data_IF_931007474025
#
_entry.id   IF_931007474025
#
_cell.length_a   1.000
_cell.length_b   1.000
_cell.length_c   1.000
_cell.angle_alpha   90.00
_cell.angle_beta   90.00
_cell.angle_gamma   90.00
#
_symmetry.space_group_name_H-M   'P 1'
#
loop_
_entity.id
_entity.type
_entity.pdbx_description
1 polymer ?
#
# COMPACT_ATOMS: atom_id res chain seq x y z
N UNK A 1 -65.83 -38.44 2.30
CA UNK A 1 -65.26 -36.98 2.85
C UNK A 1 -64.31 -37.60 3.40
N UNK A 2 -62.90 -37.47 2.35
CA UNK A 2 -61.72 -37.76 2.66
C UNK A 2 -60.32 -37.77 1.87
N UNK A 3 -60.01 -36.65 1.30
CA UNK A 3 -59.57 -36.63 -0.38
C UNK A 3 -58.84 -35.14 -0.33
N UNK A 4 -59.73 -33.74 0.19
CA UNK A 4 -59.41 -32.81 -0.05
C UNK A 4 -58.01 -31.95 0.86
N UNK A 5 -58.03 -32.41 2.03
CA UNK A 5 -57.39 -32.47 3.48
C UNK A 5 -55.88 -31.86 3.23
N UNK A 6 -55.53 -33.48 2.22
CA UNK A 6 -53.70 -33.69 2.10
C UNK A 6 -53.31 -32.30 1.38
N UNK A 7 -54.23 -32.05 0.48
CA UNK A 7 -53.48 -30.91 -0.93
C UNK A 7 -53.56 -29.76 0.13
N UNK A 8 -54.25 -29.02 0.64
CA UNK A 8 -54.08 -27.90 1.60
C UNK A 8 -52.56 -27.96 2.70
N UNK A 9 -52.48 -29.60 3.26
CA UNK A 9 -51.21 -28.91 4.20
C UNK A 9 -50.15 -29.36 3.65
N UNK A 10 -50.00 -29.63 2.22
CA UNK A 10 -48.88 -29.67 1.68
C UNK A 10 -48.16 -27.86 0.64
N UNK A 11 -49.23 -27.16 0.76
CA UNK A 11 -49.08 -26.30 -0.16
C UNK A 11 -48.92 -24.55 1.10
N UNK A 12 -49.09 -25.27 2.66
CA UNK A 12 -48.40 -24.09 3.83
C UNK A 12 -47.12 -24.80 4.18
N UNK A 13 -46.57 -25.60 3.63
CA UNK A 13 -45.29 -25.89 4.47
C UNK A 13 -43.90 -25.91 2.88
N UNK A 14 -44.58 -24.99 1.48
CA UNK A 14 -43.66 -24.90 1.08
C UNK A 14 -43.21 -23.03 1.27
N UNK A 15 -44.15 -22.70 2.04
CA UNK A 15 -44.09 -20.92 2.35
C UNK A 15 -43.04 -20.51 3.43
N UNK A 16 -42.61 -21.78 4.21
CA UNK A 16 -41.73 -21.68 5.62
C UNK A 16 -40.03 -21.59 4.33
N UNK A 17 -39.57 -22.12 3.73
CA UNK A 17 -38.33 -22.06 2.86
C UNK A 17 -37.83 -20.45 2.43
N UNK A 18 -37.99 -19.46 3.34
CA UNK A 18 -37.61 -18.23 3.51
C UNK A 18 -35.87 -18.14 3.82
N UNK A 19 -35.50 -18.79 2.85
CA UNK A 19 -33.88 -18.72 3.01
C UNK A 19 -33.47 -17.26 4.05
N UNK A 20 -32.96 -17.33 4.78
CA UNK A 20 -32.09 -16.18 5.41
C UNK A 20 -30.95 -16.72 5.96
N UNK A 21 -30.01 -17.04 4.93
CA UNK A 21 -28.90 -17.14 5.05
C UNK A 21 -27.67 -16.00 4.49
N UNK A 22 -27.38 -15.44 4.32
CA UNK A 22 -26.47 -14.74 3.87
C UNK A 22 -25.86 -13.22 3.65
N UNK A 23 -26.50 -12.49 5.41
CA UNK A 23 -26.80 -10.98 5.22
C UNK A 23 -25.40 -10.54 6.88
N UNK A 24 -25.13 -12.03 7.59
CA UNK A 24 -24.29 -11.88 8.26
C UNK A 24 -22.96 -11.45 8.07
N UNK A 25 -22.49 -12.84 7.32
CA UNK A 25 -20.73 -12.79 6.42
C UNK A 25 -20.26 -11.20 5.82
N UNK A 26 -21.59 -10.66 4.74
CA UNK A 26 -21.11 -9.71 3.88
C UNK A 26 -21.22 -8.54 4.66
N UNK A 27 -21.70 -8.08 5.65
CA UNK A 27 -21.56 -6.96 6.78
C UNK A 27 -20.53 -7.39 7.24
N UNK A 28 -19.80 -8.02 7.89
CA UNK A 28 -18.70 -8.11 8.67
C UNK A 28 -17.36 -7.84 7.43
N UNK A 29 -18.03 -8.34 6.38
CA UNK A 29 -16.25 -8.25 5.20
C UNK A 29 -16.58 -6.27 4.78
N UNK A 30 -17.33 -5.74 4.87
CA UNK A 30 -17.93 -4.39 4.50
C UNK A 30 -16.92 -3.61 5.53
N UNK A 31 -17.28 -3.61 7.20
CA UNK A 31 -16.72 -3.26 8.27
C UNK A 31 -15.07 -4.03 8.57
N UNK A 32 -14.68 -4.43 8.15
CA UNK A 32 -13.15 -4.92 7.80
C UNK A 32 -12.07 -4.44 6.81
N UNK A 33 -13.34 -3.94 5.60
CA UNK A 33 -12.68 -3.12 4.66
C UNK A 33 -12.58 -1.73 4.76
N UNK A 34 -13.68 -1.47 5.26
CA UNK A 34 -13.45 0.10 6.19
C UNK A 34 -12.69 0.79 7.11
N UNK A 35 -11.97 -0.90 7.85
CA UNK A 35 -11.05 -0.85 8.84
C UNK A 35 -9.76 -0.45 8.84
N UNK A 36 -9.55 -1.51 7.08
CA UNK A 36 -8.16 -1.06 6.30
C UNK A 36 -8.41 -0.36 5.61
N UNK A 37 -9.36 0.10 5.03
CA UNK A 37 -9.42 2.12 4.35
C UNK A 37 -9.08 3.28 5.43
N UNK A 38 -9.56 2.66 6.84
CA UNK A 38 -9.16 3.94 7.95
C UNK A 38 -7.82 4.10 8.19
N UNK A 39 -7.38 3.00 8.40
CA UNK A 39 -5.47 2.48 8.51
C UNK A 39 -4.84 2.90 7.62
N UNK A 40 -5.02 2.51 6.55
CA UNK A 40 -4.35 3.54 5.40
C UNK A 40 -4.32 4.82 5.42
N UNK A 41 -5.75 5.30 5.88
CA UNK A 41 -5.74 6.88 5.36
C UNK A 41 -5.29 7.77 6.74
N UNK A 42 -5.44 7.38 7.80
CA UNK A 42 -5.46 7.49 9.22
C UNK A 42 -3.96 6.94 10.06
N UNK A 43 -3.30 6.37 9.75
CA UNK A 43 -2.00 5.77 10.57
C UNK A 43 -0.65 6.86 10.26
N UNK A 44 -1.19 7.57 9.42
CA UNK A 44 -0.15 9.05 8.84
C UNK A 44 1.05 8.39 8.08
N UNK A 45 1.33 7.18 7.59
CA UNK A 45 1.97 6.91 6.91
C UNK A 45 2.25 7.68 5.34
N UNK A 46 1.67 8.34 4.58
CA UNK A 46 1.40 9.24 3.58
C UNK A 46 1.85 10.84 3.73
N UNK A 47 1.86 11.02 5.24
CA UNK A 47 2.54 12.49 5.28
C UNK A 47 4.02 12.05 5.33
N UNK A 48 4.40 10.79 5.32
CA UNK A 48 5.62 10.99 5.63
C UNK A 48 6.35 10.95 3.83
N UNK A 49 5.30 11.09 2.79
CA UNK A 49 6.16 11.08 1.79
C UNK A 49 5.90 12.69 0.94
N UNK A 50 5.82 13.24 1.93
CA UNK A 50 4.91 14.62 1.13
C UNK A 50 6.99 15.88 1.12
N UNK A 51 7.53 15.11 1.40
CA UNK A 51 8.88 15.78 0.93
C UNK A 51 10.00 15.37 0.90
N UNK A 52 11.38 15.92 0.10
CA UNK A 52 12.56 15.44 -0.15
C UNK A 52 12.95 14.54 0.91
N UNK A 53 13.60 13.69 0.90
CA UNK A 53 14.70 13.34 2.42
C UNK A 53 15.99 13.57 1.95
N UNK A 54 16.43 14.15 2.96
CA UNK A 54 18.11 14.86 2.90
C UNK A 54 18.75 14.24 4.08
N UNK A 55 18.39 13.82 4.96
CA UNK A 55 19.39 13.24 5.97
C UNK A 55 18.85 11.66 6.22
N UNK A 56 19.95 10.89 6.78
CA UNK A 56 19.61 9.76 6.83
C UNK A 56 18.95 9.32 8.27
N UNK A 57 18.68 8.08 8.77
CA UNK A 57 17.90 8.08 9.49
C UNK A 57 16.51 6.95 9.77
N UNK A 58 15.94 6.95 10.24
CA UNK A 58 14.34 6.50 10.60
C UNK A 58 13.63 7.25 10.58
N UNK A 59 12.27 6.90 9.20
CA UNK A 59 11.44 7.77 8.70
C UNK A 59 10.12 7.18 10.01
N UNK A 60 10.64 6.01 10.84
CA UNK A 60 9.44 6.07 11.92
C UNK A 60 8.20 5.56 11.25
N UNK A 61 8.01 4.40 10.31
CA UNK A 61 6.40 4.29 9.81
C UNK A 61 5.77 3.28 10.62
N UNK A 62 4.48 3.64 10.62
CA UNK A 62 3.94 3.06 11.89
C UNK A 62 3.55 1.36 11.49
N UNK A 63 3.93 0.52 12.14
CA UNK A 63 4.22 -1.24 11.61
C UNK A 63 2.38 -1.32 12.43
N UNK A 64 1.49 -1.00 12.83
CA UNK A 64 -0.24 -0.99 13.33
C UNK A 64 -0.78 0.50 13.48
N UNK A 65 -2.42 0.36 13.26
CA UNK A 65 -3.21 0.85 13.46
C UNK A 65 -4.59 0.82 13.94
N UNK A 66 -5.09 0.78 15.06
CA UNK A 66 -6.29 0.48 15.64
C UNK A 66 -6.27 -1.42 15.69
N UNK A 67 -5.25 -1.91 15.59
CA UNK A 67 -5.43 -3.49 15.69
C UNK A 67 -4.95 -3.75 13.98
N UNK A 68 -4.72 -2.65 12.92
CA UNK A 68 -4.23 -3.50 11.77
C UNK A 68 -3.22 -3.68 11.74
N UNK A 69 -2.38 -4.38 11.66
CA UNK A 69 -0.84 -4.74 11.21
C UNK A 69 -0.46 -4.02 10.15
N UNK A 70 0.42 -3.43 9.86
CA UNK A 70 0.81 -2.83 8.50
C UNK A 70 2.33 -3.30 8.54
N UNK A 71 2.39 -4.06 7.16
CA UNK A 71 3.93 -4.28 6.90
C UNK A 71 4.30 -3.18 5.50
N UNK A 72 5.71 -3.64 5.47
CA UNK A 72 6.44 -2.92 4.26
C UNK A 72 7.27 -3.31 3.82
N UNK A 73 7.38 -3.55 2.23
CA UNK A 73 8.53 -3.99 1.13
C UNK A 73 8.75 -2.82 0.13
N UNK A 74 10.65 -2.49 1.04
CA UNK A 74 11.05 -1.30 0.24
C UNK A 74 11.38 -2.18 -1.50
N UNK A 75 11.35 -1.61 -2.39
CA UNK A 75 12.11 -1.81 -3.48
C UNK A 75 13.32 -1.80 -3.72
N UNK A 76 13.80 -0.45 -3.17
CA UNK A 76 15.39 -0.09 -3.18
C UNK A 76 15.92 -0.11 -1.83
N UNK A 77 16.07 -1.66 -0.93
CA UNK A 77 16.06 -1.60 0.11
C UNK A 77 17.71 -0.71 0.66
N UNK A 78 18.44 -0.90 -0.17
CA UNK A 78 19.87 -0.38 0.14
C UNK A 78 19.61 1.26 0.27
N UNK A 79 18.43 2.20 0.25
CA UNK A 79 18.34 3.64 0.30
C UNK A 79 17.34 3.36 1.16
N UNK A 80 15.93 3.01 1.22
CA UNK A 80 15.24 2.83 2.55
C UNK A 80 14.88 1.83 2.76
N UNK A 81 15.46 1.00 3.63
CA UNK A 81 15.21 -1.02 4.13
C UNK A 81 13.50 -0.49 4.35
N UNK A 82 13.21 -2.53 4.82
CA UNK A 82 11.79 -2.65 5.12
C UNK A 82 11.71 -2.23 6.08
N UNK A 83 12.44 -1.60 7.14
CA UNK A 83 12.18 -1.18 8.60
C UNK A 83 12.03 0.75 8.32
N UNK A 84 12.07 1.17 7.42
CA UNK A 84 12.01 2.58 7.26
C UNK A 84 13.61 3.25 7.64
N UNK A 85 14.67 2.37 7.37
CA UNK A 85 15.54 3.11 7.95
C UNK A 85 16.37 3.85 6.14
N UNK A 86 16.69 5.07 6.65
CA UNK A 86 17.09 5.61 5.23
C UNK A 86 18.60 6.05 5.03
N UNK A 87 19.21 5.81 4.10
CA UNK A 87 20.73 5.72 3.65
C UNK A 87 20.82 6.62 2.42
N UNK A 88 21.60 7.37 2.26
CA UNK A 88 21.46 8.65 1.50
C UNK A 88 22.96 7.85 0.27
N UNK A 89 22.16 7.97 -1.02
CA UNK A 89 22.59 7.64 -1.91
C UNK A 89 24.35 8.14 -2.54
N UNK A 90 24.94 7.79 -3.01
CA UNK A 90 26.34 8.23 -3.53
C UNK A 90 26.01 8.70 -5.20
N UNK A 91 25.38 8.06 -5.75
CA UNK A 91 24.81 8.71 -6.96
C UNK A 91 23.32 9.47 -7.06
N UNK A 92 23.32 10.07 -8.00
CA UNK A 92 21.73 10.54 -8.58
C UNK A 92 21.25 9.17 -9.36
N UNK A 93 19.56 9.30 -8.98
CA UNK A 93 19.23 8.97 -10.09
C UNK A 93 18.86 8.93 -11.59
N UNK A 94 19.26 8.31 -12.60
CA UNK A 94 19.17 8.38 -14.01
C UNK A 94 17.79 7.92 -14.69
N UNK A 95 16.70 8.98 -14.56
CA UNK A 95 15.63 7.98 -15.69
C UNK A 95 15.91 7.03 -16.85
N UNK A 96 15.60 6.17 -16.63
CA UNK A 96 15.38 4.98 -17.74
C UNK A 96 15.09 5.49 -19.44
N UNK A 97 14.07 6.41 -19.45
CA UNK A 97 13.47 6.93 -20.82
C UNK A 97 14.33 7.73 -21.45
N UNK A 98 15.78 8.36 -20.41
CA UNK A 98 16.90 8.94 -21.22
C UNK A 98 17.89 8.15 -21.77
N UNK A 99 18.29 6.66 -21.51
CA UNK A 99 19.08 6.45 -21.24
C UNK A 99 19.01 4.95 -22.43
N UNK A 100 18.28 5.46 -23.33
CA UNK A 100 17.95 3.98 -24.48
C UNK A 100 18.86 4.50 -25.24
N UNK A 101 20.39 3.92 -25.22
CA UNK A 101 21.76 2.97 -25.71
C UNK A 101 22.86 4.24 -25.52
N UNK A 102 23.20 5.21 -24.72
CA UNK A 102 23.66 5.88 -24.14
C UNK A 102 24.52 5.82 -22.80
N UNK A 103 26.21 5.87 -23.04
CA UNK A 103 27.20 5.35 -21.92
C UNK A 103 26.40 6.28 -20.59
N UNK A 104 26.72 5.66 -19.46
CA UNK A 104 26.27 6.18 -18.23
C UNK A 104 27.27 7.60 -17.88
N UNK A 105 28.37 7.26 -18.21
CA UNK A 105 29.33 8.73 -17.99
C UNK A 105 28.61 9.92 -19.17
N UNK A 106 27.75 9.61 -20.05
CA UNK A 106 27.50 11.20 -20.60
C UNK A 106 26.33 11.94 -19.93
N UNK A 107 25.70 11.17 -18.96
CA UNK A 107 25.02 11.49 -17.84
C UNK A 107 25.50 12.43 -16.62
N UNK A 108 26.91 12.19 -16.72
CA UNK A 108 27.45 13.09 -15.65
C UNK A 108 27.14 14.42 -14.95
N UNK A 109 26.22 14.76 -14.03
CA UNK A 109 24.99 15.83 -13.43
C UNK A 109 24.03 15.79 -13.87
N UNK A 110 23.22 15.04 -15.29
CA UNK A 110 22.18 14.91 -15.83
C UNK A 110 21.13 14.08 -14.67
N UNK A 111 21.00 14.06 -13.54
CA UNK A 111 20.58 13.62 -12.89
C UNK A 111 19.24 14.20 -11.64
N UNK A 112 18.08 12.94 -10.92
CA UNK A 112 17.22 13.10 -10.31
C UNK A 112 17.37 12.84 -8.99
N UNK A 113 16.48 13.04 -7.72
CA UNK A 113 16.68 12.64 -6.62
C UNK A 113 16.07 11.17 -6.84
N UNK A 114 16.29 10.20 -5.66
CA UNK A 114 16.15 8.83 -5.88
C UNK A 114 14.73 8.70 -5.54
N UNK A 115 13.73 8.13 -6.57
CA UNK A 115 12.06 7.87 -6.34
C UNK A 115 12.35 6.26 -5.62
N UNK A 116 11.84 6.60 -4.39
CA UNK A 116 11.69 4.66 -3.76
C UNK A 116 10.53 4.66 -3.28
N UNK A 117 9.74 3.69 -3.98
CA UNK A 117 8.99 2.64 -3.92
C UNK A 117 8.68 2.05 -2.30
N UNK A 118 7.89 2.29 -1.47
CA UNK A 118 7.52 1.09 -0.56
C UNK A 118 6.57 0.67 -0.69
N UNK A 119 5.97 -0.74 -0.94
CA UNK A 119 4.68 -1.67 -1.30
C UNK A 119 4.57 -1.86 0.28
N UNK A 120 3.12 -1.38 0.46
CA UNK A 120 2.68 -1.89 1.90
C UNK A 120 1.30 -2.28 1.74
N UNK A 121 1.34 -3.43 2.80
CA UNK A 121 0.58 -4.46 3.00
C UNK A 121 -0.48 -4.17 4.50
N UNK A 122 -1.60 -4.14 4.54
CA UNK A 122 -2.37 -3.60 5.77
C UNK A 122 -3.25 -5.40 5.92
N UNK A 123 -2.93 -5.62 6.98
CA UNK A 123 -4.00 -7.17 7.06
C UNK A 123 -4.77 -6.66 8.87
N UNK A 124 -6.09 -7.29 9.20
CA UNK A 124 -6.22 -7.34 10.01
C UNK A 124 -7.65 -8.66 9.59
N UNK A 125 -7.45 -9.93 10.87
CA UNK A 125 -7.78 -10.75 10.25
C UNK A 125 -7.62 -11.89 9.60
N UNK A 126 -8.53 -12.21 8.23
CA UNK A 126 -8.23 -13.36 7.35
C UNK A 126 -8.50 -12.30 6.53
N UNK A 127 -8.19 -10.71 6.05
CA UNK A 127 -8.19 -9.80 5.28
C UNK A 127 -6.90 -8.95 4.84
N UNK A 128 -6.34 -8.65 3.81
CA UNK A 128 -5.48 -7.81 3.40
C UNK A 128 -6.04 -6.64 2.01
N UNK A 129 -5.10 -5.35 2.03
CA UNK A 129 -5.10 -4.45 1.67
C UNK A 129 -4.06 -4.17 1.25
N UNK A 130 -3.60 -3.12 0.19
CA UNK A 130 -2.01 -3.29 -0.43
C UNK A 130 -2.55 -1.62 -1.01
N UNK A 131 -1.01 -1.10 -0.49
CA UNK A 131 -1.21 0.54 -0.92
C UNK A 131 0.61 0.56 -1.22
N UNK A 132 0.94 1.53 -1.69
CA UNK A 132 2.43 2.33 -1.60
C UNK A 132 2.59 3.68 -1.57
N UNK A 133 3.47 3.70 -0.70
CA UNK A 133 4.15 4.83 -0.76
C UNK A 133 5.61 4.89 -1.57
N UNK A 134 5.32 6.31 -2.15
CA UNK A 134 6.61 6.89 -2.67
C UNK A 134 7.27 7.94 -2.31
N UNK A 135 8.87 7.87 -2.16
CA UNK A 135 9.67 8.59 -1.37
C UNK A 135 10.68 9.32 -2.12
N UNK A 136 11.06 10.56 -2.19
CA UNK A 136 12.26 11.00 -3.03
C UNK A 136 13.07 11.51 -1.78
N UNK A 137 14.31 10.58 -2.50
CA UNK A 137 15.35 10.75 -1.63
C UNK A 137 16.80 11.61 -2.25
N UNK A 138 17.20 12.51 -1.80
CA UNK A 138 18.74 12.96 -2.11
C UNK A 138 19.72 12.69 -2.18
N UNK A 139 20.66 12.67 -2.91
CA UNK A 139 21.81 11.72 -2.43
C UNK A 139 22.63 12.33 -1.55
N UNK A 140 23.95 12.20 -1.37
CA UNK A 140 24.73 12.86 0.18
C UNK A 140 25.19 14.23 -1.00
N UNK A 141 25.62 14.89 -0.11
CA UNK A 141 26.42 16.50 -0.07
C UNK A 141 27.80 15.87 -0.90
N UNK A 142 27.69 16.68 -1.90
CA UNK A 142 28.48 17.17 -3.33
C UNK A 142 28.21 16.23 -4.36
N UNK A 143 26.86 15.51 -4.31
CA UNK A 143 26.25 15.43 -5.50
C UNK A 143 25.04 16.11 -5.89
N UNK A 144 25.13 17.03 -7.40
CA UNK A 144 24.09 17.81 -7.93
C UNK A 144 23.30 16.84 -8.70
N UNK A 145 21.82 16.94 -8.04
CA UNK A 145 21.08 15.69 -9.05
C UNK A 145 20.29 17.00 -9.82
N UNK A 146 20.27 17.94 -10.12
CA UNK A 146 19.66 19.26 -10.54
C UNK A 146 19.84 19.14 -12.31
N UNK A 147 18.74 18.30 -13.06
CA UNK A 147 18.78 18.11 -14.58
C UNK A 147 19.13 19.58 -15.73
N UNK A 148 18.73 20.52 -15.02
CA UNK A 148 18.81 21.98 -15.34
C UNK A 148 19.56 22.77 -15.32
N UNK A 149 20.73 22.14 -14.38
CA UNK A 149 22.40 23.07 -14.06
C UNK A 149 23.51 22.08 -14.71
N UNK A 150 23.00 21.09 -15.01
CA UNK A 150 23.90 20.45 -16.15
C UNK A 150 24.18 21.46 -16.98
#
# INVERSE_FOLDING_TARGET
MRKTWILSFILLISLFLAGCEEKTVTVEKEDIYQKLVMAETLSGMSEKTSTVIRTEGNLSLPTAYEGVTITYTSRNPEIISNNGEVTLPLTCWIESRDQQGTDNDEYANLNDNWPVVIDVVLSYQNQNRSAKLLFVVAPQAGFTCDKYKG
#
